data_IF_176271742713
#
_entry.id   IF_176271742713
#
_cell.length_a   1.000
_cell.length_b   1.000
_cell.length_c   1.000
_cell.angle_alpha   90.00
_cell.angle_beta   90.00
_cell.angle_gamma   90.00
#
_symmetry.space_group_name_H-M   'P 1'
#
loop_
_entity.id
_entity.type
_entity.pdbx_description
1 polymer ?
#
# COMPACT_ATOMS: atom_id res chain seq x y z
N UNK A 1 -14.32 -54.81 39.51
CA UNK A 1 -13.33 -54.96 39.15
C UNK A 1 -13.20 -54.80 37.70
N UNK A 2 -12.58 -53.47 36.62
CA UNK A 2 -11.47 -53.55 36.10
C UNK A 2 -11.88 -52.42 35.12
N UNK A 3 -11.33 -51.02 35.29
CA UNK A 3 -10.55 -50.38 34.26
C UNK A 3 -9.89 -50.66 33.02
N UNK A 4 -10.70 -50.21 32.06
CA UNK A 4 -9.89 -50.06 30.62
C UNK A 4 -9.84 -48.82 30.70
N UNK A 5 -8.68 -48.20 30.05
CA UNK A 5 -8.65 -46.88 29.08
C UNK A 5 -8.85 -47.10 27.96
N UNK A 6 -9.74 -45.60 27.21
CA UNK A 6 -9.46 -45.99 25.81
C UNK A 6 -9.28 -44.45 25.84
N UNK A 7 -8.22 -44.07 25.15
CA UNK A 7 -8.00 -42.38 24.98
C UNK A 7 -8.58 -42.00 24.04
N UNK A 8 -9.05 -40.62 23.48
CA UNK A 8 -9.54 -40.26 22.54
C UNK A 8 -8.56 -40.04 21.05
N UNK A 9 -8.92 -40.83 20.39
CA UNK A 9 -8.34 -40.25 18.98
C UNK A 9 -8.09 -39.26 18.09
N UNK A 10 -6.73 -38.83 17.56
CA UNK A 10 -6.68 -37.67 16.86
C UNK A 10 -7.28 -37.23 15.70
N UNK A 11 -8.52 -35.87 16.05
CA UNK A 11 -9.08 -35.62 15.18
C UNK A 11 -8.94 -34.35 14.75
N UNK A 12 -7.26 -33.96 15.32
CA UNK A 12 -6.46 -32.65 15.05
C UNK A 12 -5.69 -32.64 13.65
N UNK A 13 -5.26 -33.28 12.93
CA UNK A 13 -3.95 -33.09 12.17
C UNK A 13 -4.61 -33.15 10.45
N UNK A 14 -5.63 -33.39 10.27
CA UNK A 14 -6.08 -33.01 8.58
C UNK A 14 -6.96 -32.00 8.50
N UNK A 15 -7.28 -31.20 9.60
CA UNK A 15 -7.78 -29.74 8.89
C UNK A 15 -7.01 -28.78 9.51
N UNK A 16 -5.74 -28.99 9.77
CA UNK A 16 -4.72 -27.82 9.89
C UNK A 16 -4.09 -28.40 8.51
N UNK A 17 -3.73 -29.24 7.98
CA UNK A 17 -3.08 -29.48 6.76
C UNK A 17 -3.83 -29.01 5.45
N UNK A 18 -4.89 -28.75 5.74
CA UNK A 18 -5.99 -27.99 4.44
C UNK A 18 -5.74 -26.63 4.27
N UNK A 19 -5.49 -26.05 5.59
CA UNK A 19 -5.65 -24.91 5.72
C UNK A 19 -4.69 -23.65 5.43
N UNK A 20 -3.54 -24.76 5.51
CA UNK A 20 -2.01 -24.36 5.16
C UNK A 20 -1.95 -24.09 3.68
N UNK A 21 -2.57 -24.92 2.99
CA UNK A 21 -2.29 -24.94 1.50
C UNK A 21 -2.95 -24.06 1.01
N UNK A 22 -4.30 -23.58 1.08
CA UNK A 22 -5.31 -22.24 1.03
C UNK A 22 -4.08 -21.23 1.30
N UNK A 23 -3.69 -20.92 2.21
CA UNK A 23 -2.60 -19.93 2.22
C UNK A 23 -1.25 -19.75 1.21
N UNK A 24 -0.93 -21.10 0.95
CA UNK A 24 0.21 -20.91 0.08
C UNK A 24 0.06 -20.87 -1.44
N UNK A 25 -1.56 -21.06 -2.45
CA UNK A 25 -1.69 -21.26 -3.42
C UNK A 25 -1.83 -19.16 -3.62
N UNK A 26 -2.47 -18.37 -2.75
CA UNK A 26 -2.38 -17.15 -3.03
C UNK A 26 -0.92 -16.17 -3.24
N UNK A 27 -0.29 -17.05 -2.44
CA UNK A 27 1.66 -16.26 -2.20
C UNK A 27 2.42 -16.32 -3.56
N UNK A 28 1.58 -17.95 -4.11
CA UNK A 28 2.50 -17.96 -5.67
C UNK A 28 2.36 -18.08 -6.90
N UNK A 29 0.84 -17.29 -6.60
CA UNK A 29 0.48 -16.74 -7.77
C UNK A 29 0.74 -15.30 -7.66
N UNK A 30 0.44 -14.86 -6.72
CA UNK A 30 1.02 -13.33 -6.97
C UNK A 30 2.42 -13.16 -7.39
N UNK A 31 3.36 -13.60 -6.43
CA UNK A 31 4.77 -14.16 -7.52
C UNK A 31 4.92 -14.57 -8.61
N UNK A 32 4.29 -15.59 -9.14
CA UNK A 32 4.26 -15.65 -10.61
C UNK A 32 3.53 -14.78 -11.53
N UNK A 33 2.68 -14.30 -11.09
CA UNK A 33 1.84 -12.75 -11.90
C UNK A 33 2.93 -11.82 -12.05
N UNK A 34 3.82 -11.73 -10.95
CA UNK A 34 4.88 -10.52 -11.01
C UNK A 34 5.93 -10.31 -11.88
N UNK A 35 6.56 -12.15 -11.46
CA UNK A 35 8.06 -12.43 -12.44
C UNK A 35 7.25 -12.59 -13.84
N UNK A 36 6.18 -12.96 -13.87
CA UNK A 36 5.93 -12.68 -15.23
C UNK A 36 5.21 -11.25 -16.22
N UNK A 37 4.90 -10.41 -15.28
CA UNK A 37 4.94 -9.21 -16.06
C UNK A 37 6.10 -8.46 -15.79
N UNK A 38 7.11 -8.69 -15.06
CA UNK A 38 8.57 -8.15 -15.05
C UNK A 38 9.24 -9.13 -15.88
N UNK A 39 9.01 -10.36 -16.36
CA UNK A 39 9.77 -10.70 -17.55
C UNK A 39 8.71 -10.21 -19.24
N UNK A 40 7.09 -10.16 -18.87
CA UNK A 40 6.49 -9.28 -20.24
C UNK A 40 7.33 -7.95 -20.40
N UNK A 41 7.86 -7.13 -19.46
CA UNK A 41 7.89 -5.72 -19.37
C UNK A 41 9.75 -6.14 -19.94
N UNK A 42 10.27 -6.07 -20.02
CA UNK A 42 11.63 -6.73 -20.05
C UNK A 42 11.34 -7.05 -21.56
N UNK A 43 10.56 -8.18 -21.71
CA UNK A 43 10.77 -8.74 -23.71
C UNK A 43 10.51 -7.54 -24.48
N UNK A 44 9.76 -6.80 -23.84
CA UNK A 44 8.77 -5.97 -24.63
C UNK A 44 9.74 -4.67 -24.96
N UNK A 45 10.53 -4.80 -23.83
CA UNK A 45 11.74 -3.45 -24.08
C UNK A 45 12.40 -3.76 -25.48
N UNK A 46 13.14 -5.35 -25.35
CA UNK A 46 13.86 -5.79 -26.13
C UNK A 46 13.19 -5.72 -27.73
N UNK A 47 11.71 -6.60 -27.72
CA UNK A 47 11.13 -6.09 -28.90
C UNK A 47 10.84 -4.83 -29.91
N UNK A 48 10.89 -4.19 -29.01
CA UNK A 48 10.24 -2.75 -29.46
C UNK A 48 11.56 -1.80 -30.50
N UNK A 49 12.36 -2.31 -30.43
CA UNK A 49 13.25 -1.06 -31.18
C UNK A 49 13.15 -0.77 -32.67
N UNK A 50 12.34 -1.93 -33.21
CA UNK A 50 11.80 -1.62 -34.63
C UNK A 50 10.79 -1.30 -34.76
N UNK A 51 9.71 -0.62 -34.27
CA UNK A 51 8.54 0.02 -34.58
C UNK A 51 7.77 0.97 -34.26
N UNK A 52 8.25 2.20 -34.78
CA UNK A 52 7.31 3.44 -34.41
C UNK A 52 7.46 4.65 -32.84
N UNK A 53 8.90 5.37 -33.23
CA UNK A 53 9.18 5.94 -32.17
C UNK A 53 8.96 7.37 -31.54
N UNK A 54 7.44 7.80 -32.09
CA UNK A 54 7.16 9.00 -31.16
C UNK A 54 5.78 8.39 -30.05
N UNK A 55 4.90 7.81 -30.12
CA UNK A 55 3.69 7.23 -29.36
C UNK A 55 4.41 6.35 -28.28
N UNK A 56 5.63 5.35 -28.54
CA UNK A 56 6.09 4.07 -27.77
C UNK A 56 7.10 5.14 -26.26
N UNK A 57 7.82 6.34 -27.47
CA UNK A 57 8.28 6.86 -26.00
C UNK A 57 7.78 7.46 -25.07
N UNK A 58 6.66 8.08 -25.00
CA UNK A 58 5.99 8.29 -24.11
C UNK A 58 5.02 7.32 -23.47
N UNK A 59 4.93 5.90 -23.72
CA UNK A 59 4.44 5.23 -23.48
C UNK A 59 5.74 4.17 -23.26
N UNK A 60 7.09 4.16 -23.23
CA UNK A 60 8.23 3.63 -22.50
C UNK A 60 8.58 4.55 -21.52
N UNK A 61 8.12 5.94 -21.68
CA UNK A 61 8.85 6.64 -20.33
C UNK A 61 7.32 6.65 -19.45
N UNK A 62 6.16 6.20 -19.32
CA UNK A 62 5.49 5.84 -18.62
C UNK A 62 5.46 4.67 -18.05
N UNK A 63 6.05 3.54 -18.62
CA UNK A 63 6.37 2.28 -18.41
C UNK A 63 7.57 2.28 -17.36
N UNK A 64 8.43 2.82 -17.73
CA UNK A 64 9.88 3.08 -16.71
C UNK A 64 9.36 4.03 -15.14
N UNK A 65 8.73 5.04 -15.48
CA UNK A 65 8.04 5.83 -14.37
C UNK A 65 7.02 4.40 -13.78
N UNK A 66 6.16 3.81 -14.12
CA UNK A 66 5.75 2.62 -13.56
C UNK A 66 6.53 1.37 -12.46
N UNK A 67 7.36 0.47 -13.95
CA UNK A 67 8.60 -0.34 -13.26
C UNK A 67 9.24 0.49 -12.07
N UNK A 68 9.30 1.56 -12.02
CA UNK A 68 9.91 2.44 -10.68
C UNK A 68 9.62 2.72 -9.68
N UNK A 69 8.24 2.58 -9.94
CA UNK A 69 6.83 2.80 -8.54
C UNK A 69 6.84 1.77 -7.88
N UNK A 70 6.45 0.53 -9.02
CA UNK A 70 6.85 -0.97 -8.19
C UNK A 70 7.64 -1.41 -7.41
N UNK A 71 9.05 -1.31 -7.73
CA UNK A 71 10.66 -1.43 -7.48
C UNK A 71 10.30 -0.80 -5.68
N UNK A 72 9.79 0.50 -5.58
CA UNK A 72 9.89 1.35 -4.88
C UNK A 72 8.32 1.17 -4.00
N UNK A 73 7.27 0.56 -4.24
CA UNK A 73 5.92 0.03 -3.74
C UNK A 73 6.25 -1.50 -2.89
N UNK A 74 6.94 -2.57 -3.10
CA UNK A 74 7.25 -3.52 -2.33
C UNK A 74 8.57 -3.21 -1.21
N UNK A 75 9.87 -1.95 -1.36
CA UNK A 75 10.15 -1.54 -0.01
C UNK A 75 9.22 -0.88 0.69
N UNK A 76 8.41 -0.04 0.27
CA UNK A 76 6.82 0.78 1.19
C UNK A 76 6.01 0.12 2.24
N UNK A 77 5.76 -1.39 1.08
CA UNK A 77 4.82 -2.22 2.16
C UNK A 77 5.73 -2.88 3.39
N UNK A 78 6.98 -3.08 3.25
CA UNK A 78 7.81 -4.00 4.19
C UNK A 78 7.96 -2.57 4.96
N UNK A 79 8.24 -1.30 4.58
CA UNK A 79 8.12 -0.09 6.00
C UNK A 79 6.68 -0.01 6.77
N UNK A 80 5.56 0.10 5.86
CA UNK A 80 4.47 -0.24 6.44
C UNK A 80 3.98 -1.35 7.38
N UNK A 81 4.26 -2.34 7.14
CA UNK A 81 4.13 -3.79 8.11
C UNK A 81 4.79 -3.43 9.27
N UNK A 82 6.39 -2.55 9.13
CA UNK A 82 7.20 -2.95 10.24
C UNK A 82 6.77 -1.72 11.40
N UNK A 83 6.15 -0.30 10.73
CA UNK A 83 5.76 0.95 11.11
C UNK A 83 4.68 0.40 12.07
N UNK A 84 3.62 -0.25 11.43
CA UNK A 84 2.47 -0.62 12.55
C UNK A 84 2.49 -1.75 13.39
N UNK A 85 3.95 -2.40 13.41
CA UNK A 85 4.25 -3.87 14.04
C UNK A 85 5.17 -2.95 15.30
N UNK A 86 5.66 -1.90 15.16
CA UNK A 86 7.04 -1.89 16.09
C UNK A 86 6.94 -0.35 16.64
N UNK A 87 6.46 0.81 15.55
CA UNK A 87 6.33 2.33 15.76
C UNK A 87 5.05 2.33 16.38
N UNK A 88 3.85 2.11 16.00
CA UNK A 88 2.89 2.22 16.09
C UNK A 88 2.20 1.97 17.53
N UNK A 89 2.24 1.00 17.80
CA UNK A 89 2.02 1.26 19.18
C UNK A 89 2.34 1.87 20.34
N UNK A 90 3.83 2.50 19.90
CA UNK A 90 4.68 2.90 20.68
C UNK A 90 4.23 4.53 20.61
N UNK A 91 3.61 4.85 19.60
CA UNK A 91 3.70 6.20 19.69
C UNK A 91 1.97 6.43 19.93
N UNK A 92 1.06 6.07 19.61
CA UNK A 92 -0.37 5.84 19.65
C UNK A 92 -0.90 6.11 20.77
N UNK A 93 -0.77 5.76 22.19
CA UNK A 93 -0.48 5.77 23.74
C UNK A 93 0.03 7.45 24.02
N UNK A 94 0.89 7.98 23.26
CA UNK A 94 1.29 9.22 23.62
C UNK A 94 1.12 10.56 22.57
N UNK A 95 0.60 10.31 21.67
CA UNK A 95 0.73 10.90 20.14
C UNK A 95 0.78 12.76 20.92
N UNK A 96 -0.29 12.99 21.42
CA UNK A 96 -0.43 14.23 21.99
C UNK A 96 1.21 15.23 22.71
N UNK A 97 0.88 13.81 23.68
CA UNK A 97 2.44 14.21 24.27
C UNK A 97 3.93 14.00 23.36
N UNK A 98 3.83 13.30 22.27
CA UNK A 98 5.01 13.52 21.39
C UNK A 98 4.30 14.39 20.53
N UNK A 99 3.56 15.08 19.93
CA UNK A 99 3.52 16.34 18.84
C UNK A 99 4.06 17.34 19.63
N UNK A 100 3.16 17.75 20.77
CA UNK A 100 3.48 18.79 21.99
C UNK A 100 5.39 18.72 22.09
N UNK A 101 5.91 18.08 22.11
CA UNK A 101 7.38 17.49 22.53
C UNK A 101 8.00 18.21 21.54
N UNK A 102 7.72 17.59 20.49
CA UNK A 102 8.04 18.24 18.39
C UNK A 102 8.19 20.00 19.05
N UNK A 103 6.90 20.15 18.82
CA UNK A 103 6.72 21.76 18.99
C UNK A 103 5.33 21.83 17.83
N UNK A 104 5.45 20.84 17.07
CA UNK A 104 4.09 20.81 16.14
C UNK A 104 4.28 19.23 15.05
N UNK A 105 2.92 19.11 14.25
CA UNK A 105 2.97 18.17 14.23
C UNK A 105 4.10 17.40 12.89
N UNK A 106 4.32 18.95 12.07
CA UNK A 106 4.78 18.36 10.97
C UNK A 106 5.98 18.25 11.51
N UNK A 107 6.71 18.70 12.84
CA UNK A 107 8.01 18.79 13.47
C UNK A 107 8.29 17.20 13.64
N UNK A 108 6.81 15.95 14.08
CA UNK A 108 6.95 15.26 14.70
C UNK A 108 7.11 14.49 13.30
N UNK A 109 6.11 14.51 12.10
CA UNK A 109 5.92 14.07 11.05
C UNK A 109 7.44 13.75 10.23
N UNK A 110 8.60 14.51 10.52
CA UNK A 110 9.99 15.23 9.72
C UNK A 110 10.92 14.71 10.78
N UNK A 111 10.71 13.77 11.79
CA UNK A 111 11.20 13.15 12.87
C UNK A 111 11.72 11.80 12.56
N UNK A 112 12.92 11.07 13.32
CA UNK A 112 13.69 9.93 12.37
C UNK A 112 12.18 8.97 12.94
N UNK A 113 12.04 9.09 13.94
CA UNK A 113 10.57 7.93 14.77
C UNK A 113 9.62 7.91 13.68
N UNK A 114 9.27 8.84 12.53
CA UNK A 114 7.97 8.97 12.06
C UNK A 114 8.83 8.41 10.54
N UNK A 115 10.38 8.30 9.78
CA UNK A 115 10.68 8.28 8.69
C UNK A 115 9.91 7.12 7.98
N UNK A 116 9.60 5.84 8.55
CA UNK A 116 8.93 4.95 7.73
C UNK A 116 7.79 5.31 7.72
N UNK A 117 6.69 6.01 8.48
CA UNK A 117 5.10 6.52 8.72
C UNK A 117 4.97 7.60 7.02
N UNK A 118 6.23 8.54 7.37
CA UNK A 118 6.33 9.38 6.09
C UNK A 118 7.01 8.89 4.99
N UNK A 119 7.62 7.68 4.67
CA UNK A 119 7.59 7.27 3.48
C UNK A 119 6.90 6.54 3.09
N UNK A 120 6.12 5.83 3.53
CA UNK A 120 4.55 5.83 3.35
C UNK A 120 3.74 6.05 2.51
N UNK A 121 3.14 7.58 3.27
CA UNK A 121 2.39 8.61 3.13
C UNK A 121 3.32 8.93 1.75
N UNK A 122 4.20 9.49 1.82
CA UNK A 122 5.04 10.47 0.72
C UNK A 122 4.91 9.47 -0.40
N UNK A 123 4.59 8.11 -0.64
CA UNK A 123 4.46 7.09 -1.85
C UNK A 123 3.05 7.37 -2.33
N UNK A 124 2.01 7.01 -1.69
CA UNK A 124 0.74 6.96 -1.73
C UNK A 124 0.19 8.56 -2.30
N UNK A 125 0.57 9.59 -1.28
CA UNK A 125 0.25 10.69 -1.93
C UNK A 125 0.70 11.42 -3.38
N UNK A 126 2.35 10.48 -3.69
CA UNK A 126 2.75 10.83 -5.15
C UNK A 126 1.64 10.08 -5.97
N UNK A 127 1.33 8.82 -5.70
CA UNK A 127 1.16 7.87 -6.90
C UNK A 127 -0.42 8.51 -6.80
N UNK A 128 -1.30 8.81 -5.65
CA UNK A 128 -2.51 9.44 -5.95
C UNK A 128 -2.53 11.04 -6.51
N UNK A 129 -1.39 11.50 -6.35
CA UNK A 129 -1.82 12.86 -7.62
C UNK A 129 -1.04 12.50 -9.04
N UNK A 130 -0.16 11.81 -9.04
CA UNK A 130 -0.03 11.42 -10.25
C UNK A 130 -1.39 10.87 -11.33
N UNK A 131 -2.16 10.18 -10.75
CA UNK A 131 -3.40 9.00 -10.87
C UNK A 131 -4.17 10.80 -11.26
N UNK A 132 -4.74 11.19 -10.19
CA UNK A 132 -5.36 12.32 -10.27
C UNK A 132 -5.13 13.27 -11.39
N UNK A 133 -3.94 13.92 -11.80
CA UNK A 133 -3.25 14.77 -12.78
C UNK A 133 -3.22 14.13 -14.06
N UNK A 134 -3.56 12.78 -14.46
CA UNK A 134 -3.89 11.78 -15.08
C UNK A 134 -2.23 11.61 -15.91
N UNK A 135 -0.92 11.48 -15.20
CA UNK A 135 0.12 11.47 -15.49
C UNK A 135 -0.03 9.82 -15.37
N UNK A 136 -0.84 9.31 -14.92
CA UNK A 136 -0.20 7.98 -14.70
C UNK A 136 -1.95 7.31 -14.85
N UNK A 137 -2.22 6.38 -15.62
CA UNK A 137 -3.86 5.64 -15.76
C UNK A 137 -3.81 4.91 -14.89
N UNK A 138 -4.64 5.33 -14.07
CA UNK A 138 -5.36 4.12 -12.79
C UNK A 138 -5.55 3.01 -13.48
N UNK A 139 -5.99 2.04 -14.40
CA UNK A 139 -6.26 0.91 -14.35
C UNK A 139 -4.59 0.51 -14.38
N UNK A 140 -3.26 0.73 -14.50
CA UNK A 140 -2.42 0.50 -14.35
C UNK A 140 -2.11 0.36 -12.92
N UNK A 141 -2.15 1.51 -12.07
CA UNK A 141 -2.16 1.25 -10.60
C UNK A 141 -2.69 0.21 -10.21
N UNK A 142 -4.14 0.07 -10.10
CA UNK A 142 -4.67 -0.67 -10.04
C UNK A 142 -4.22 -1.99 -9.34
N UNK A 143 -4.34 -2.73 -11.13
CA UNK A 143 -3.68 -3.88 -11.42
C UNK A 143 -2.36 -4.39 -10.80
N UNK A 144 -1.83 -3.15 -10.37
CA UNK A 144 -0.06 -3.85 -10.24
C UNK A 144 0.22 -3.34 -8.52
N UNK A 145 0.05 -1.68 -7.97
CA UNK A 145 0.07 -1.68 -7.22
C UNK A 145 -1.52 -1.99 -5.92
N UNK A 146 -1.48 -3.19 -4.93
CA UNK A 146 -2.27 -3.06 -4.06
C UNK A 146 -2.14 -2.02 -3.49
N UNK A 147 -3.30 -1.27 -3.44
CA UNK A 147 -3.93 -0.40 -2.05
C UNK A 147 -3.99 -1.04 -0.31
N UNK A 148 -2.71 0.08 0.16
CA UNK A 148 -2.93 -0.67 1.74
C UNK A 148 -4.00 -0.25 2.60
N UNK A 149 -4.98 -0.63 2.71
CA UNK A 149 -5.80 0.15 3.61
C UNK A 149 -5.82 -0.75 4.86
N UNK A 150 -5.64 -2.04 5.52
CA UNK A 150 -5.76 -1.76 6.59
C UNK A 150 -4.10 -1.03 7.46
N UNK A 151 -2.96 -0.79 6.79
CA UNK A 151 -2.36 0.65 7.11
C UNK A 151 -2.84 1.74 7.37
N UNK A 152 -3.95 1.81 6.39
CA UNK A 152 -4.14 3.23 6.45
C UNK A 152 -5.21 3.61 7.77
N UNK A 153 -6.34 1.85 7.89
CA UNK A 153 -7.12 2.48 8.75
C UNK A 153 -6.49 2.73 10.10
N UNK A 154 -5.55 1.89 10.40
CA UNK A 154 -4.69 1.38 11.62
C UNK A 154 -4.20 3.27 11.90
N UNK A 155 -3.26 3.64 10.71
CA UNK A 155 -2.38 5.27 10.89
C UNK A 155 -3.47 6.54 10.88
N UNK A 156 -4.75 6.08 10.94
CA UNK A 156 -5.63 7.21 10.70
C UNK A 156 -6.05 7.93 11.70
N UNK A 157 -6.00 7.85 12.90
CA UNK A 157 -5.78 8.76 14.26
C UNK A 157 -4.51 9.47 14.27
N UNK A 158 -3.34 8.83 13.92
CA UNK A 158 -2.07 9.67 14.10
C UNK A 158 -2.00 10.76 12.69
N UNK A 159 -2.22 10.21 11.70
CA UNK A 159 -3.00 11.31 9.96
C UNK A 159 -3.57 12.58 10.64
N UNK A 160 -4.54 12.03 11.66
CA UNK A 160 -5.59 13.29 11.90
C UNK A 160 -4.85 14.15 12.78
N UNK A 161 -4.37 13.97 13.81
CA UNK A 161 -3.28 14.43 15.05
C UNK A 161 -2.49 15.34 13.92
N UNK A 162 -1.85 14.64 13.61
CA UNK A 162 -0.68 15.40 12.99
C UNK A 162 -1.68 16.53 11.71
N UNK A 163 -2.55 16.17 11.20
CA UNK A 163 -3.04 17.48 10.64
C UNK A 163 -3.52 18.44 11.64
N UNK A 164 -3.96 18.25 12.60
CA UNK A 164 -4.58 19.54 13.40
C UNK A 164 -3.99 19.82 13.81
N UNK A 165 -3.06 19.25 13.96
CA UNK A 165 -1.29 20.40 14.65
C UNK A 165 -0.45 20.84 14.26
N UNK A 166 -0.41 20.70 12.88
CA UNK A 166 0.37 20.70 11.74
C UNK A 166 1.50 21.61 11.64
N UNK A 167 1.52 23.08 11.90
CA UNK A 167 2.31 24.28 12.62
C UNK A 167 1.99 24.47 13.80
N UNK A 168 1.41 23.79 14.45
CA UNK A 168 0.95 23.82 15.92
C UNK A 168 -0.38 24.46 16.55
N UNK A 169 -0.33 24.42 17.38
CA UNK A 169 -1.85 25.08 18.14
C UNK A 169 -2.60 25.69 16.81
N UNK A 170 -4.10 25.87 16.74
CA UNK A 170 -4.97 26.46 16.01
C UNK A 170 -4.45 26.73 14.26
N UNK A 171 -3.31 25.98 14.04
CA UNK A 171 -2.58 25.77 12.68
C UNK A 171 -2.80 24.38 11.65
N UNK A 172 -3.61 23.92 11.35
CA UNK A 172 -4.19 22.42 10.89
C UNK A 172 -3.62 22.94 9.54
N UNK A 173 -3.50 21.43 8.95
CA UNK A 173 -3.57 20.86 7.46
C UNK A 173 -4.34 19.93 7.14
N UNK A 174 -5.50 20.54 6.99
CA UNK A 174 -6.69 19.51 6.69
C UNK A 174 -6.70 19.01 5.46
N UNK A 175 -5.96 18.98 4.06
CA UNK A 175 -5.80 18.80 3.27
C UNK A 175 -4.12 17.41 3.39
N UNK A 176 -3.65 17.38 4.43
CA UNK A 176 -2.53 16.43 4.51
C UNK A 176 -2.99 14.54 4.22
N UNK A 177 -2.53 14.21 3.18
CA UNK A 177 -3.06 12.49 2.42
C UNK A 177 -4.19 12.90 1.56
N UNK A 178 -4.93 14.34 1.05
CA UNK A 178 -6.01 14.51 -0.02
C UNK A 178 -5.46 13.69 -0.74
N UNK A 179 -4.53 13.38 -1.49
CA UNK A 179 -4.30 12.58 -2.90
C UNK A 179 -4.43 10.85 -2.46
N UNK A 180 -3.74 10.60 -1.17
CA UNK A 180 -4.34 9.28 -0.74
C UNK A 180 -5.82 8.86 -0.78
N UNK A 181 -6.27 9.97 -0.25
CA UNK A 181 -7.88 10.37 0.08
C UNK A 181 -8.56 10.00 -1.23
N UNK A 182 -8.09 10.32 -2.20
CA UNK A 182 -8.41 10.68 -3.63
C UNK A 182 -8.28 8.66 -4.17
N UNK A 183 -6.98 8.27 -4.42
CA UNK A 183 -6.48 6.90 -4.40
C UNK A 183 -7.28 6.55 -3.59
N UNK A 184 -7.62 6.14 -2.25
CA UNK A 184 -8.49 5.31 -1.82
C UNK A 184 -9.59 5.16 -2.39
N UNK A 185 -10.32 6.44 -2.83
CA UNK A 185 -11.73 6.42 -3.70
C UNK A 185 -11.71 5.60 -4.79
N UNK A 186 -10.61 6.10 -5.75
CA UNK A 186 -10.53 5.03 -6.73
C UNK A 186 -10.72 3.53 -6.80
N UNK A 187 -9.44 3.05 -5.53
CA UNK A 187 -9.70 1.68 -5.25
C UNK A 187 -10.76 0.91 -4.34
N UNK A 188 -11.64 2.07 -4.27
CA UNK A 188 -12.62 0.94 -3.57
C UNK A 188 -14.26 1.04 -4.69
N UNK A 189 -14.22 2.47 -5.31
CA UNK A 189 -14.95 2.26 -6.43
C UNK A 189 -14.53 1.00 -7.48
N UNK A 190 -13.73 1.14 -7.91
CA UNK A 190 -13.12 -0.34 -8.86
C UNK A 190 -13.11 -1.89 -8.19
N UNK A 191 -13.23 -1.72 -6.75
CA UNK A 191 -13.72 -3.09 -6.44
C UNK A 191 -15.10 -3.13 -6.13
N UNK A 192 -15.89 -2.19 -6.09
CA UNK A 192 -16.95 -2.22 -6.23
C UNK A 192 -17.74 -2.38 -7.51
N UNK A 193 -16.78 -2.51 -8.65
CA UNK A 193 -17.61 -2.94 -9.76
C UNK A 193 -16.97 -4.06 -10.77
N UNK A 194 -16.86 -5.02 -10.41
CA UNK A 194 -15.44 -5.80 -10.88
C UNK A 194 -15.25 -6.18 -12.09
N UNK A 195 -16.82 -5.92 -12.78
CA UNK A 195 -17.33 -6.37 -14.24
C UNK A 195 -16.57 -4.93 -15.28
N UNK A 196 -16.39 -4.39 -14.71
CA UNK A 196 -15.79 -3.04 -15.43
C UNK A 196 -14.10 -2.83 -15.44
N UNK A 197 -13.81 -1.91 -16.71
CA UNK A 197 -12.10 -1.13 -16.30
C UNK A 197 -11.99 -0.14 -15.30
N UNK A 198 -10.97 -0.69 -14.60
CA UNK A 198 -10.95 0.02 -13.51
C UNK A 198 -10.70 1.32 -13.52
N UNK A 199 -11.31 2.50 -12.62
CA UNK A 199 -11.40 4.08 -13.20
C UNK A 199 -11.97 4.50 -11.43
N UNK A 200 -10.94 5.90 -11.83
CA UNK A 200 -12.07 6.63 -10.78
C UNK A 200 -13.48 7.25 -10.56
N UNK A 201 -14.28 6.97 -8.92
CA UNK A 201 -15.57 7.90 -9.53
C UNK A 201 -15.27 9.17 -10.35
N UNK A 202 -16.37 9.16 -11.03
CA UNK A 202 -16.87 11.09 -10.91
C UNK A 202 -16.39 11.71 -9.93
N UNK A 203 -15.70 13.25 -10.23
CA UNK A 203 -15.46 13.82 -9.12
C UNK A 203 -17.13 14.94 -8.89
#
# INVERSE_FOLDING_TARGET
MSTAMEGPAPRGRRAAVLGFWQGTVGVATGLSVIAGVLISVTQLVEWVDDSKRANLTGRLQSLQHVAHLLERDERIRLRARAFLKERLPEILPRLDELIRRAGSGEDLYLSQDMEDYAAVHFHYEQLGALVKLEYIEFPLVYEVIPFPDDYLAAVEPLRQALADHWKGPGRPLPDLGANIVYLKRCYAFSRAHPDRMARCPPP
#
